data_IF_490262605870
#
_entry.id   IF_490262605870
#
_cell.length_a   1.000
_cell.length_b   1.000
_cell.length_c   1.000
_cell.angle_alpha   90.00
_cell.angle_beta   90.00
_cell.angle_gamma   90.00
#
_symmetry.space_group_name_H-M   'P 1'
#
loop_
_entity.id
_entity.type
_entity.pdbx_description
1 polymer ?
#
# COMPACT_ATOMS: atom_id res chain seq x y z
N UNK A 1 1.50 -20.52 -12.38
CA UNK A 1 1.70 -20.55 -10.87
C UNK A 1 1.78 -19.11 -10.21
N UNK A 2 2.65 -17.93 -10.88
CA UNK A 2 2.27 -16.41 -10.64
C UNK A 2 0.84 -16.00 -10.39
N UNK A 3 -0.09 -16.48 -11.32
CA UNK A 3 -1.45 -15.86 -11.32
C UNK A 3 -2.33 -16.10 -9.99
N UNK A 4 -2.04 -17.32 -9.80
CA UNK A 4 -2.58 -18.29 -8.39
C UNK A 4 -1.93 -17.83 -7.07
N UNK A 5 -1.12 -17.20 -7.14
CA UNK A 5 -0.55 -15.99 -6.09
C UNK A 5 -0.96 -14.96 -6.16
N UNK A 6 -1.06 -14.31 -7.51
CA UNK A 6 -1.60 -13.18 -7.70
C UNK A 6 -3.10 -12.91 -6.99
N UNK A 7 -3.63 -13.79 -7.31
CA UNK A 7 -5.44 -13.72 -6.74
C UNK A 7 -4.96 -14.04 -5.35
N UNK A 8 -5.05 -14.91 -4.89
CA UNK A 8 -4.66 -15.51 -3.43
C UNK A 8 -3.92 -14.09 -2.36
N UNK A 9 -3.46 -13.48 -3.11
CA UNK A 9 -2.42 -12.02 -2.47
C UNK A 9 -3.78 -11.36 -2.19
N UNK A 10 -4.45 -10.67 -3.78
CA UNK A 10 -5.36 -10.12 -3.72
C UNK A 10 -6.93 -10.46 -2.62
N UNK A 11 -6.92 -11.36 -2.77
CA UNK A 11 -8.29 -12.11 -1.83
C UNK A 11 -7.44 -11.97 -0.21
N UNK A 12 -6.13 -11.99 -0.33
CA UNK A 12 -5.48 -12.18 1.23
C UNK A 12 -5.99 -10.12 1.80
N UNK A 13 -5.33 -9.64 0.70
CA UNK A 13 -5.79 -8.05 0.78
C UNK A 13 -6.87 -7.58 1.01
N UNK A 14 -7.89 -8.18 0.43
CA UNK A 14 -9.52 -7.28 0.76
C UNK A 14 -9.90 -8.16 2.37
N UNK A 15 -9.54 -9.01 2.61
CA UNK A 15 -9.79 -9.55 4.03
C UNK A 15 -9.06 -8.40 4.97
N UNK A 16 -7.37 -8.50 5.03
CA UNK A 16 -6.98 -7.38 5.64
C UNK A 16 -7.74 -6.28 5.66
N UNK A 17 -7.66 -5.31 4.52
CA UNK A 17 -8.65 -4.41 4.54
C UNK A 17 -10.04 -4.54 5.23
N UNK A 18 -10.68 -5.65 5.18
CA UNK A 18 -12.23 -5.85 5.98
C UNK A 18 -11.97 -5.92 7.61
N UNK A 19 -10.61 -6.67 7.84
CA UNK A 19 -9.97 -6.35 9.34
C UNK A 19 -10.07 -5.28 9.71
N UNK A 20 -8.72 -4.56 8.96
CA UNK A 20 -8.17 -3.44 9.23
C UNK A 20 -9.89 -2.23 9.28
N UNK A 21 -10.60 -2.20 8.62
CA UNK A 21 -11.93 -1.56 8.80
C UNK A 21 -12.47 -1.71 10.05
N UNK A 22 -12.46 -2.76 10.29
CA UNK A 22 -13.50 -3.39 11.73
C UNK A 22 -12.45 -2.46 12.78
N UNK A 23 -11.57 -3.03 13.14
CA UNK A 23 -10.54 -3.00 13.70
C UNK A 23 -10.23 -1.27 14.09
N UNK A 24 -10.84 -0.71 12.94
CA UNK A 24 -10.96 1.11 13.62
C UNK A 24 -12.35 1.56 14.24
N UNK A 25 -13.57 0.54 13.98
CA UNK A 25 -14.87 0.82 14.11
C UNK A 25 -14.89 1.25 15.70
N UNK A 26 -14.57 2.45 16.18
CA UNK A 26 -14.73 2.48 17.66
C UNK A 26 -13.53 3.13 18.13
N UNK A 27 -12.31 2.57 17.53
CA UNK A 27 -11.26 2.69 18.14
C UNK A 27 -10.00 3.85 17.61
N UNK A 28 -9.38 4.36 18.23
CA UNK A 28 -8.67 5.15 17.78
C UNK A 28 -7.44 5.04 16.91
N UNK A 29 -7.37 5.93 15.77
CA UNK A 29 -6.42 5.14 14.77
C UNK A 29 -5.17 5.21 15.16
N UNK A 30 -4.18 5.68 15.54
CA UNK A 30 -2.92 5.42 16.07
C UNK A 30 -2.52 4.50 16.97
N UNK A 31 -3.45 3.90 17.88
CA UNK A 31 -3.20 2.98 18.56
C UNK A 31 -3.56 1.55 17.71
N UNK A 32 -4.50 1.37 16.94
CA UNK A 32 -4.76 0.19 15.67
C UNK A 32 -3.67 0.56 15.16
N UNK A 33 -2.89 1.40 14.20
CA UNK A 33 -1.92 1.50 13.60
C UNK A 33 -0.43 0.76 14.25
N UNK A 34 -0.47 1.61 15.24
CA UNK A 34 0.66 1.00 16.35
C UNK A 34 0.48 -0.43 16.50
N UNK A 35 -0.24 -1.16 17.04
CA UNK A 35 -0.52 -2.50 17.01
C UNK A 35 -0.57 -3.43 16.14
N UNK A 36 -0.94 -2.73 14.78
CA UNK A 36 -0.59 -3.55 13.56
C UNK A 36 0.81 -3.21 13.43
N UNK A 37 1.39 -2.18 13.67
CA UNK A 37 3.13 -2.17 13.01
C UNK A 37 3.42 -3.30 14.33
N UNK A 38 3.46 -3.18 15.23
CA UNK A 38 4.13 -3.46 16.35
C UNK A 38 4.24 -5.26 16.33
N UNK A 39 2.88 -6.03 15.86
CA UNK A 39 2.56 -7.33 16.08
C UNK A 39 3.17 -7.65 14.42
N UNK A 40 3.18 -7.15 13.40
CA UNK A 40 4.10 -7.25 11.81
C UNK A 40 5.43 -7.39 12.31
N UNK A 41 5.88 -6.33 12.94
CA UNK A 41 7.36 -6.42 13.85
C UNK A 41 7.42 -7.54 14.41
N UNK A 42 7.36 -7.87 15.03
CA UNK A 42 6.92 -9.29 15.97
C UNK A 42 7.18 -10.74 15.63
N UNK A 43 6.53 -10.86 14.12
CA UNK A 43 6.45 -11.37 13.36
C UNK A 43 7.80 -11.75 12.51
N UNK A 44 8.57 -11.36 12.21
CA UNK A 44 9.72 -10.99 11.28
C UNK A 44 10.73 -10.70 12.56
N UNK A 45 10.70 -10.66 13.49
CA UNK A 45 11.50 -10.29 14.54
C UNK A 45 12.69 -11.55 14.70
N UNK A 46 12.05 -13.29 14.51
CA UNK A 46 12.68 -14.30 14.53
C UNK A 46 13.41 -14.98 13.73
N UNK A 47 13.06 -14.56 12.57
CA UNK A 47 14.02 -14.23 10.69
C UNK A 47 15.22 -13.37 11.14
N UNK A 48 15.14 -11.93 11.47
CA UNK A 48 16.15 -11.07 11.92
C UNK A 48 17.36 -12.14 12.78
N UNK A 49 16.45 -12.15 13.84
CA UNK A 49 17.56 -12.77 14.86
C UNK A 49 18.42 -13.90 14.45
N UNK A 50 17.69 -15.03 13.42
CA UNK A 50 18.32 -16.10 13.17
C UNK A 50 19.34 -15.76 11.96
N UNK A 51 19.15 -14.60 10.92
CA UNK A 51 20.29 -14.57 10.23
C UNK A 51 21.45 -13.87 10.74
N UNK A 52 21.35 -12.85 11.85
CA UNK A 52 22.28 -12.54 12.61
C UNK A 52 23.08 -13.54 13.52
N UNK A 53 22.50 -14.15 13.88
CA UNK A 53 23.06 -15.54 14.17
C UNK A 53 24.08 -16.77 13.90
N UNK A 54 23.75 -16.49 12.48
CA UNK A 54 24.36 -17.46 11.29
C UNK A 54 23.90 -18.83 11.47
N UNK A 55 22.16 -18.90 11.85
CA UNK A 55 21.27 -19.77 11.77
C UNK A 55 20.77 -19.82 9.99
N UNK A 56 21.48 -20.98 9.55
CA UNK A 56 21.27 -21.60 7.70
C UNK A 56 20.32 -21.27 7.21
N UNK A 57 19.65 -19.73 7.13
CA UNK A 57 18.51 -18.70 6.43
C UNK A 57 18.84 -18.13 5.24
N UNK A 58 20.36 -18.67 4.83
CA UNK A 58 21.11 -18.10 3.75
C UNK A 58 20.45 -19.33 2.46
N UNK A 59 20.53 -18.50 1.32
CA UNK A 59 19.28 -18.88 0.17
C UNK A 59 17.61 -19.05 0.43
N UNK A 60 17.55 -18.93 1.33
CA UNK A 60 16.16 -18.88 1.39
C UNK A 60 14.86 -17.52 1.96
N UNK A 61 14.08 -17.20 1.60
CA UNK A 61 13.37 -15.84 1.19
C UNK A 61 13.22 -15.34 2.69
N UNK A 62 13.67 -15.60 3.60
CA UNK A 62 13.40 -15.14 4.55
C UNK A 62 15.42 -15.20 5.57
N UNK A 63 15.81 -14.66 4.58
CA UNK A 63 17.22 -14.19 5.05
C UNK A 63 17.13 -12.94 4.96
N UNK A 64 17.62 -12.06 5.92
CA UNK A 64 18.21 -10.86 6.54
C UNK A 64 19.41 -10.60 5.70
N UNK A 65 19.56 -9.85 5.10
CA UNK A 65 21.22 -9.50 4.41
C UNK A 65 21.66 -8.22 5.38
N UNK A 66 22.87 -8.42 5.63
CA UNK A 66 23.40 -7.71 6.65
C UNK A 66 24.19 -6.07 5.84
N UNK A 67 23.12 -5.06 6.22
CA UNK A 67 23.41 -3.45 5.76
C UNK A 67 24.08 -2.58 6.08
N UNK A 68 25.20 -1.80 5.57
CA UNK A 68 25.73 -1.14 6.35
C UNK A 68 24.77 0.40 6.65
N UNK A 69 25.44 1.30 7.44
CA UNK A 69 24.35 2.85 7.29
C UNK A 69 24.04 3.23 5.81
N UNK A 70 24.35 3.02 5.13
CA UNK A 70 24.52 3.54 4.18
C UNK A 70 23.20 2.83 3.07
N UNK A 71 22.83 1.42 3.58
CA UNK A 71 21.43 0.66 3.26
C UNK A 71 20.64 1.73 4.19
N UNK A 72 20.94 1.34 5.58
CA UNK A 72 19.74 1.77 6.36
C UNK A 72 19.03 3.00 6.18
N UNK A 73 19.99 4.69 5.70
CA UNK A 73 19.67 5.58 5.69
C UNK A 73 18.14 5.34 4.92
N UNK A 74 18.66 5.01 3.41
CA UNK A 74 17.13 4.53 2.75
C UNK A 74 16.42 3.85 2.84
N UNK A 75 16.41 2.91 3.95
CA UNK A 75 15.19 2.39 4.41
C UNK A 75 14.52 2.89 5.64
N UNK A 76 14.82 4.06 6.61
CA UNK A 76 14.77 5.02 7.42
C UNK A 76 13.64 6.09 6.55
N UNK A 77 14.33 6.33 5.63
CA UNK A 77 13.81 7.63 4.51
C UNK A 77 12.15 7.05 3.90
N UNK A 78 12.66 5.18 3.27
CA UNK A 78 11.32 5.03 2.82
C UNK A 78 10.12 4.43 4.07
N UNK A 79 10.88 4.33 5.53
CA UNK A 79 9.92 4.60 6.40
C UNK A 79 9.19 5.44 6.80
N UNK A 80 9.81 6.63 6.61
CA UNK A 80 8.96 7.61 6.68
C UNK A 80 7.56 8.02 5.92
N UNK A 81 7.95 7.77 4.68
CA UNK A 81 7.10 8.19 3.90
C UNK A 81 5.94 6.94 3.42
N UNK A 82 6.12 5.65 3.90
CA UNK A 82 5.02 4.78 4.21
C UNK A 82 4.62 5.13 5.46
N UNK A 83 4.79 5.08 6.57
CA UNK A 83 4.22 5.97 7.52
C UNK A 83 3.23 6.62 7.41
N UNK A 84 4.08 7.80 6.68
CA UNK A 84 2.85 8.67 6.20
C UNK A 84 1.21 8.66 5.38
N UNK A 85 1.94 7.40 4.52
CA UNK A 85 0.71 6.95 3.84
C UNK A 85 -0.33 6.42 4.51
N UNK A 86 0.22 5.39 5.63
CA UNK A 86 -0.51 4.69 6.61
C UNK A 86 -1.56 5.79 7.40
N UNK A 87 -0.58 6.52 7.95
CA UNK A 87 -1.22 7.79 8.76
C UNK A 87 -2.85 7.80 8.22
N UNK A 88 -2.68 8.83 7.09
CA UNK A 88 -3.29 9.22 6.04
C UNK A 88 -4.58 7.91 5.73
N UNK A 89 -3.87 6.99 5.44
CA UNK A 89 -4.99 5.89 4.75
C UNK A 89 -5.83 5.93 5.49
N UNK A 90 -5.30 5.31 7.25
CA UNK A 90 -6.22 4.78 8.27
C UNK A 90 -7.15 5.39 8.62
N UNK A 91 -6.84 6.96 8.76
CA UNK A 91 -7.87 8.01 9.13
C UNK A 91 -9.04 8.45 7.91
N UNK A 92 -8.71 8.00 6.60
CA UNK A 92 -10.06 7.37 5.21
C UNK A 92 -10.50 6.58 5.32
N UNK A 93 -9.77 5.62 6.33
CA UNK A 93 -10.79 4.37 5.94
C UNK A 93 -11.29 4.27 7.13
N UNK A 94 -10.98 4.97 8.32
CA UNK A 94 -12.11 5.36 9.61
C UNK A 94 -12.86 5.94 9.20
N UNK A 95 -13.24 6.71 8.10
CA UNK A 95 -14.33 7.77 7.94
C UNK A 95 -15.03 7.43 6.69
N UNK A 96 -14.74 6.99 6.11
CA UNK A 96 -14.81 6.30 4.73
C UNK A 96 -15.49 5.03 4.76
N UNK A 97 -16.56 4.74 4.15
CA UNK A 97 -16.60 3.09 3.17
C UNK A 97 -15.51 2.45 2.27
N UNK A 98 -15.88 1.38 2.49
CA UNK A 98 -14.61 0.51 1.69
C UNK A 98 -14.88 0.36 0.32
N UNK A 99 -16.38 0.74 -0.14
CA UNK A 99 -16.57 1.26 -1.53
C UNK A 99 -15.84 1.83 -2.02
N UNK A 100 -15.22 3.12 -1.11
CA UNK A 100 -14.84 4.43 -1.58
C UNK A 100 -13.22 4.71 -1.16
N UNK A 101 -12.71 3.81 -0.54
CA UNK A 101 -11.48 3.37 0.10
C UNK A 101 -10.40 2.35 -1.13
N UNK A 102 -11.25 1.12 -1.40
CA UNK A 102 -11.07 0.46 -2.57
C UNK A 102 -10.40 1.11 -3.88
N UNK A 103 -11.16 1.88 -4.41
CA UNK A 103 -11.42 1.83 -5.41
C UNK A 103 -9.91 3.23 -5.70
N UNK A 104 -10.01 4.20 -4.80
CA UNK A 104 -8.88 5.05 -4.63
C UNK A 104 -7.56 3.95 -4.68
N UNK A 105 -7.66 3.23 -3.30
CA UNK A 105 -5.62 2.37 -2.83
C UNK A 105 -5.65 2.01 -4.75
N UNK A 106 -6.96 1.45 -5.56
CA UNK A 106 -6.82 0.60 -6.51
C UNK A 106 -5.89 1.26 -7.91
N UNK A 107 -5.66 2.79 -7.55
CA UNK A 107 -5.19 4.12 -8.49
C UNK A 107 -3.81 4.08 -8.11
N UNK A 108 -3.14 3.32 -7.01
CA UNK A 108 -1.94 3.19 -6.41
C UNK A 108 -0.96 2.52 -7.70
N UNK A 109 -0.89 1.82 -8.01
CA UNK A 109 -0.29 1.08 -9.27
C UNK A 109 0.40 1.44 -11.00
N UNK A 110 -1.17 2.23 -10.47
CA UNK A 110 -1.49 3.54 -12.11
C UNK A 110 -0.96 4.20 -11.54
N UNK A 111 -0.93 5.47 -10.59
CA UNK A 111 0.27 6.28 -10.14
C UNK A 111 1.75 5.75 -10.49
N UNK A 112 1.74 4.51 -9.88
CA UNK A 112 3.27 4.08 -9.71
C UNK A 112 4.09 4.20 -11.08
N UNK A 113 3.15 3.44 -12.34
CA UNK A 113 3.07 3.43 -13.19
C UNK A 113 3.40 4.70 -14.06
N UNK A 114 2.62 5.69 -13.72
CA UNK A 114 3.19 6.87 -14.76
C UNK A 114 4.19 7.94 -14.09
N UNK A 115 3.98 7.34 -12.90
CA UNK A 115 5.58 8.06 -12.22
C UNK A 115 6.86 7.43 -12.61
N UNK A 116 6.72 6.13 -12.93
CA UNK A 116 7.64 5.74 -13.45
C UNK A 116 7.96 6.04 -15.43
N UNK A 117 6.98 6.03 -15.57
CA UNK A 117 7.60 6.64 -17.11
C UNK A 117 7.86 7.91 -17.37
N UNK A 118 7.76 8.96 -16.13
CA UNK A 118 7.87 10.15 -16.02
C UNK A 118 9.78 10.43 -16.02
N UNK A 119 9.61 9.81 -14.28
CA UNK A 119 10.67 9.62 -13.94
C UNK A 119 12.03 9.06 -14.05
N UNK A 120 11.77 7.88 -14.50
CA UNK A 120 12.97 6.59 -15.27
C UNK A 120 12.76 6.88 -16.72
N UNK A 121 11.93 7.27 -17.60
CA UNK A 121 11.81 7.12 -18.94
C UNK A 121 11.34 6.16 -19.35
N UNK A 122 10.52 4.82 -18.79
CA UNK A 122 10.18 4.08 -18.71
C UNK A 122 9.42 4.23 -20.31
N UNK A 123 9.39 2.92 -21.29
CA UNK A 123 8.28 3.07 -22.33
C UNK A 123 7.20 1.81 -21.87
N UNK A 124 5.87 1.97 -22.25
CA UNK A 124 5.07 0.89 -21.90
C UNK A 124 4.96 -0.03 -23.43
N UNK A 125 4.60 -1.41 -23.29
CA UNK A 125 4.46 -2.13 -24.30
C UNK A 125 2.51 -1.93 -24.70
N UNK A 126 2.31 -1.97 -25.83
CA UNK A 126 0.67 -2.19 -25.75
C UNK A 126 -0.41 -2.69 -25.19
N UNK A 127 0.51 -3.94 -24.41
CA UNK A 127 -0.47 -4.31 -23.71
C UNK A 127 -0.93 -3.97 -22.33
N UNK A 128 0.36 -3.50 -21.85
CA UNK A 128 -0.03 -2.47 -20.60
C UNK A 128 -0.47 -1.05 -21.00
N UNK A 129 -0.25 -0.42 -21.67
CA UNK A 129 -1.28 0.47 -22.14
C UNK A 129 -2.82 0.36 -22.06
N UNK A 130 -3.44 -0.81 -22.58
CA UNK A 130 -4.58 -1.71 -22.23
C UNK A 130 -4.94 -1.25 -20.98
N UNK A 131 -4.03 -2.13 -20.27
CA UNK A 131 -4.21 -2.43 -18.44
C UNK A 131 -4.59 -1.01 -17.80
N UNK A 132 -3.87 0.38 -18.33
CA UNK A 132 -3.62 1.33 -17.67
C UNK A 132 -5.08 1.70 -17.93
N UNK A 133 -5.75 1.99 -19.46
CA UNK A 133 -7.26 2.09 -19.78
C UNK A 133 -8.14 1.82 -18.91
N UNK A 134 -7.56 0.37 -18.94
CA UNK A 134 -9.10 -0.70 -18.22
C UNK A 134 -9.16 -0.21 -16.96
N UNK A 135 -7.94 0.06 -16.25
CA UNK A 135 -8.12 0.21 -14.82
C UNK A 135 -8.35 1.77 -14.51
N UNK A 136 -8.51 2.80 -15.62
CA UNK A 136 -8.75 4.02 -15.53
C UNK A 136 -10.51 3.96 -15.54
N UNK A 137 -10.80 3.57 -16.59
CA UNK A 137 -12.01 2.77 -16.24
C UNK A 137 -13.10 2.54 -15.64
N UNK A 138 -12.33 1.43 -15.11
CA UNK A 138 -12.89 0.94 -13.58
C UNK A 138 -12.80 1.40 -12.87
N UNK A 139 -11.75 2.52 -12.48
CA UNK A 139 -11.82 3.25 -11.09
C UNK A 139 -13.13 4.63 -11.44
N UNK A 140 -13.42 5.30 -12.76
CA UNK A 140 -14.29 6.10 -13.30
C UNK A 140 -15.77 5.42 -12.95
N UNK A 141 -15.56 4.23 -13.60
CA UNK A 141 -16.95 3.52 -12.98
C UNK A 141 -16.95 3.39 -11.31
N UNK A 142 -16.28 2.67 -10.56
CA UNK A 142 -16.39 2.68 -9.06
C UNK A 142 -16.71 4.13 -8.28
N UNK A 143 -16.09 5.06 -8.64
CA UNK A 143 -16.39 6.81 -8.54
C UNK A 143 -17.74 6.69 -8.76
N UNK A 144 -18.20 6.85 -9.59
CA UNK A 144 -19.80 6.86 -10.31
C UNK A 144 -20.76 6.08 -8.92
N UNK A 145 -20.60 4.78 -9.29
CA UNK A 145 -21.48 4.16 -8.29
C UNK A 145 -20.97 4.64 -6.34
N UNK A 146 -19.86 5.18 -5.90
CA UNK A 146 -19.84 6.19 -4.67
C UNK A 146 -20.58 7.27 -4.25
N UNK A 147 -21.18 7.96 -5.83
CA UNK A 147 -21.72 8.80 -5.22
C UNK A 147 -22.91 8.69 -5.14
N UNK A 148 -23.51 7.31 -4.97
CA UNK A 148 -24.94 6.76 -4.96
C UNK A 148 -25.37 6.60 -3.23
N UNK A 149 -23.87 6.22 -2.63
CA UNK A 149 -23.68 6.23 -1.00
C UNK A 149 -23.85 7.57 -0.61
N UNK A 150 -24.14 8.66 -1.11
CA UNK A 150 -24.47 9.87 -0.54
C UNK A 150 -23.27 10.82 0.04
N UNK A 151 -21.85 10.37 -0.47
CA UNK A 151 -20.58 10.86 0.04
C UNK A 151 -20.28 12.16 -1.27
N UNK A 152 -20.36 13.60 -0.53
CA UNK A 152 -19.81 14.75 -1.43
C UNK A 152 -18.02 14.04 -1.79
N UNK A 153 -17.60 14.08 -2.70
CA UNK A 153 -16.45 13.71 -3.15
C UNK A 153 -15.62 14.95 -2.90
N UNK A 154 -16.34 16.31 -3.14
CA UNK A 154 -15.79 17.31 -3.36
C UNK A 154 -15.16 18.35 -2.15
N UNK A 155 -16.35 17.95 -1.01
CA UNK A 155 -15.50 18.56 0.20
C UNK A 155 -15.84 17.91 1.33
N UNK A 156 -15.65 16.48 1.23
CA UNK A 156 -15.68 15.19 2.19
C UNK A 156 -13.89 15.42 2.58
N UNK A 157 -13.39 16.05 3.71
CA UNK A 157 -11.70 15.92 3.92
C UNK A 157 -11.06 14.64 4.08
N UNK A 158 -11.71 13.51 4.39
CA UNK A 158 -11.85 12.03 4.48
C UNK A 158 -11.11 11.87 3.05
N UNK A 159 -11.84 12.40 2.05
CA UNK A 159 -11.21 12.20 0.59
C UNK A 159 -9.90 12.63 0.43
N UNK A 160 -9.43 13.78 0.63
CA UNK A 160 -8.22 14.51 0.52
C UNK A 160 -7.53 13.25 1.26
N UNK A 161 -7.44 12.96 2.29
CA UNK A 161 -6.53 12.27 3.18
C UNK A 161 -6.20 10.65 2.43
N UNK A 162 -7.47 10.09 1.91
CA UNK A 162 -7.16 8.78 1.17
C UNK A 162 -6.46 9.09 0.11
N UNK A 163 -6.60 9.64 -0.64
CA UNK A 163 -5.61 10.68 -2.00
C UNK A 163 -4.71 10.53 -1.76
N UNK A 164 -4.12 11.58 -0.39
CA UNK A 164 -2.81 11.60 0.34
C UNK A 164 -2.13 10.12 0.33
N UNK A 165 -2.94 9.60 0.73
CA UNK A 165 -2.42 8.31 1.45
C UNK A 165 -1.82 7.32 0.07
N UNK A 166 -2.85 7.62 -1.14
CA UNK A 166 -2.53 6.46 -2.34
C UNK A 166 -1.22 7.50 -3.33
N UNK A 167 -1.33 8.85 -2.92
CA UNK A 167 -0.21 9.65 -4.12
C UNK A 167 1.37 9.43 -2.80
N UNK A 168 0.85 9.16 -1.35
CA UNK A 168 2.61 8.73 -1.16
C UNK A 168 2.82 7.29 -0.91
N UNK A 169 1.65 6.23 -1.43
CA UNK A 169 2.06 5.16 -1.38
C UNK A 169 2.21 4.70 -2.84
N UNK A 170 2.32 5.56 -3.81
CA UNK A 170 2.92 5.51 -4.88
C UNK A 170 4.15 5.95 -5.06
N UNK A 171 4.57 6.73 -4.44
CA UNK A 171 5.68 7.36 -4.52
C UNK A 171 7.03 6.48 -3.38
N UNK A 172 6.06 5.71 -2.81
CA UNK A 172 6.98 4.60 -1.93
C UNK A 172 6.98 4.08 -2.85
N UNK A 173 6.41 3.25 -3.97
CA UNK A 173 6.33 2.26 -4.96
C UNK A 173 7.42 2.64 -6.09
N UNK A 174 7.52 4.03 -6.24
CA UNK A 174 8.65 4.58 -6.81
C UNK A 174 10.52 4.06 -6.38
N UNK A 175 9.82 4.50 -5.22
CA UNK A 175 11.35 4.55 -4.61
C UNK A 175 11.76 3.24 -4.33
N UNK A 176 11.01 2.38 -4.37
CA UNK A 176 11.62 0.29 -4.69
C UNK A 176 12.49 0.26 -5.73
N UNK A 177 12.43 1.45 -6.51
CA UNK A 177 13.06 0.95 -7.86
C UNK A 177 14.12 1.93 -8.23
N UNK A 178 14.32 2.67 -7.43
CA UNK A 178 15.77 3.79 -6.74
C UNK A 178 16.96 2.66 -6.50
#
# INVERSE_FOLDING_TARGET
>A
MWLVLAFLSAALLGFYDAFKKKALSGNAVIPVLFLNTLFSSLIFLPFIVMSYTGNSLDGTMFHVAEGGWEVHKYIVLKSFIVLSSWIFGYFGMKHLPLTIVGPINATRPVMTLVGALLVYGEVLNLYQWIGVILAIISFAMLSRSGKKEGIDFKHNKWIYFIVLAAVLGAISGLYDKY
#
